data_IF_400507647348
#
_entry.id   IF_400507647348
#
_cell.length_a   1.000
_cell.length_b   1.000
_cell.length_c   1.000
_cell.angle_alpha   90.00
_cell.angle_beta   90.00
_cell.angle_gamma   90.00
#
_symmetry.space_group_name_H-M   'P 1'
#
loop_
_entity.id
_entity.type
_entity.pdbx_description
1 polymer ?
#
# COMPACT_ATOMS: atom_id res chain seq x y z
N UNK A 1 7.61 9.76 -13.96
CA UNK A 1 5.97 9.96 -14.29
C UNK A 1 5.15 9.85 -13.17
N UNK A 2 4.62 10.60 -12.96
CA UNK A 2 3.65 11.34 -11.86
C UNK A 2 2.03 10.62 -11.71
N UNK A 3 1.58 9.91 -10.95
CA UNK A 3 0.22 9.53 -11.36
C UNK A 3 -0.54 10.40 -10.21
N UNK A 4 -1.14 11.30 -10.97
CA UNK A 4 -2.46 12.50 -10.85
C UNK A 4 -3.28 11.66 -9.67
N UNK A 5 -4.09 10.71 -10.45
CA UNK A 5 -4.75 9.77 -9.90
C UNK A 5 -4.47 9.35 -8.20
N UNK A 6 -3.15 8.86 -7.95
CA UNK A 6 -2.83 8.47 -7.04
C UNK A 6 -2.57 9.11 -5.50
N UNK A 7 -2.04 10.78 -6.48
CA UNK A 7 -1.47 12.02 -5.41
C UNK A 7 -3.56 12.83 -5.26
N UNK A 8 -4.09 12.67 -5.97
CA UNK A 8 -5.65 12.86 -5.64
C UNK A 8 -6.37 12.02 -4.70
N UNK A 9 -6.01 10.88 -5.06
CA UNK A 9 -6.52 9.61 -3.86
C UNK A 9 -5.91 9.83 -2.48
N UNK A 10 -4.50 9.82 -1.93
CA UNK A 10 -3.51 10.14 -0.93
C UNK A 10 -4.11 11.62 -0.23
N UNK A 11 -4.48 12.62 -1.27
CA UNK A 11 -4.55 13.85 -0.80
C UNK A 11 -3.24 14.56 -0.87
N UNK A 12 -1.73 14.05 -1.12
CA UNK A 12 -0.86 14.20 -1.43
C UNK A 12 0.63 13.98 -2.00
N UNK A 13 1.76 14.24 -2.69
CA UNK A 13 2.48 13.71 -3.71
C UNK A 13 3.57 12.58 -3.03
N UNK A 14 3.41 11.76 -3.42
CA UNK A 14 3.88 10.41 -3.51
C UNK A 14 5.07 10.51 -2.70
N UNK A 15 6.36 11.59 -3.08
CA UNK A 15 7.27 11.90 -2.50
C UNK A 15 7.38 12.68 -1.10
N UNK A 16 5.86 13.56 -0.66
CA UNK A 16 5.62 13.77 0.46
C UNK A 16 4.83 12.75 0.84
N UNK A 17 4.47 11.88 1.42
CA UNK A 17 3.18 10.77 1.70
C UNK A 17 3.84 11.14 3.41
N UNK A 18 2.64 11.33 4.24
CA UNK A 18 2.76 10.96 5.83
C UNK A 18 2.08 10.03 6.07
N UNK A 19 1.68 9.55 7.18
CA UNK A 19 0.99 7.95 7.76
C UNK A 19 -0.45 8.69 8.04
N UNK A 20 -0.92 10.01 8.27
CA UNK A 20 -2.01 10.50 7.98
C UNK A 20 -2.67 10.40 6.78
N UNK A 21 -2.11 10.38 5.51
CA UNK A 21 -2.47 10.20 4.26
C UNK A 21 -3.06 9.11 3.94
N UNK A 22 -1.73 7.90 4.38
CA UNK A 22 -2.56 6.22 4.15
C UNK A 22 -3.27 5.98 5.19
N UNK A 23 -3.19 6.63 6.56
CA UNK A 23 -4.51 5.91 7.30
C UNK A 23 -5.90 7.06 6.74
N UNK A 24 -5.83 7.69 5.94
CA UNK A 24 -7.11 8.44 5.37
C UNK A 24 -7.78 7.23 3.95
N UNK A 25 -6.71 6.43 4.00
CA UNK A 25 -7.54 5.57 2.93
C UNK A 25 -8.36 4.12 3.06
N UNK A 26 -8.39 4.05 4.74
CA UNK A 26 -9.13 3.27 5.20
C UNK A 26 -11.01 3.70 5.64
N UNK A 27 -11.55 3.35 4.74
CA UNK A 27 -12.63 2.98 4.47
C UNK A 27 -12.72 4.08 3.52
N UNK A 28 -12.27 4.19 2.67
CA UNK A 28 -12.41 5.22 1.64
C UNK A 28 -12.54 4.38 0.31
N UNK A 29 -14.11 4.07 -0.45
CA UNK A 29 -14.89 3.47 -1.08
C UNK A 29 -13.16 3.67 -2.45
N UNK A 30 -13.03 4.52 -2.93
CA UNK A 30 -12.26 5.10 -4.18
C UNK A 30 -10.78 4.20 -3.77
N UNK A 31 -10.58 3.88 -2.60
CA UNK A 31 -9.10 3.54 -2.22
C UNK A 31 -8.88 1.58 -2.45
N UNK A 32 -10.21 1.31 -2.86
CA UNK A 32 -10.41 -0.13 -3.84
C UNK A 32 -9.01 -0.47 -4.00
N UNK A 33 -8.54 -1.51 -4.65
CA UNK A 33 -7.12 -2.21 -5.51
C UNK A 33 -7.74 -2.02 -6.80
N UNK A 34 -6.84 -1.56 -7.64
CA UNK A 34 -6.59 -1.05 -8.60
C UNK A 34 -4.99 -1.59 -9.44
N UNK A 35 -5.16 -1.23 -10.77
CA UNK A 35 -3.93 -1.75 -11.78
C UNK A 35 -2.44 -0.77 -11.35
N UNK A 36 -2.89 0.18 -10.71
CA UNK A 36 -1.78 0.84 -10.29
C UNK A 36 -1.55 1.21 -8.39
N UNK A 37 -2.74 0.24 -7.66
CA UNK A 37 -2.83 0.68 -6.37
C UNK A 37 -3.13 -0.90 -6.24
N UNK A 38 -1.74 -1.84 -4.96
CA UNK A 38 -2.04 -3.01 -4.19
C UNK A 38 -1.41 -2.53 -2.76
N UNK A 39 -1.94 -3.48 -2.29
CA UNK A 39 -2.57 -3.53 -0.61
C UNK A 39 -1.73 -5.06 -0.41
N UNK A 40 -0.64 -5.23 0.55
CA UNK A 40 -0.03 -6.16 1.43
C UNK A 40 0.01 -6.13 2.47
N UNK A 41 -0.77 -7.02 3.71
CA UNK A 41 -0.70 -7.01 4.94
C UNK A 41 0.53 -7.08 5.41
N UNK A 42 0.97 -8.23 5.26
CA UNK A 42 2.60 -8.42 5.59
C UNK A 42 3.81 -7.98 4.89
N UNK A 43 4.67 -8.07 5.36
CA UNK A 43 5.72 -7.87 4.66
C UNK A 43 6.16 -9.05 3.75
N UNK A 44 7.17 -9.04 2.57
CA UNK A 44 8.22 -10.27 2.16
C UNK A 44 9.02 -10.69 3.22
N UNK A 45 8.84 -12.16 3.22
CA UNK A 45 10.31 -12.87 3.68
C UNK A 45 11.41 -12.40 3.19
N UNK A 46 12.63 -12.10 3.69
CA UNK A 46 13.86 -12.22 3.74
C UNK A 46 14.21 -13.70 2.44
N UNK A 47 13.74 -14.30 2.66
CA UNK A 47 14.20 -15.20 1.40
C UNK A 47 14.37 -15.69 0.22
N UNK A 48 14.63 -16.29 -0.17
CA UNK A 48 14.98 -15.64 -2.14
C UNK A 48 13.53 -16.08 -2.73
N UNK A 49 12.66 -16.79 -2.04
CA UNK A 49 11.16 -16.89 -2.75
C UNK A 49 10.53 -15.71 -2.52
N UNK A 50 11.10 -14.83 -1.06
CA UNK A 50 10.52 -13.56 -0.62
C UNK A 50 10.70 -12.89 -1.42
N UNK A 51 11.94 -12.51 -1.65
CA UNK A 51 12.52 -11.95 -2.53
C UNK A 51 12.01 -11.75 -4.57
N UNK A 52 11.85 -12.90 -4.84
CA UNK A 52 11.47 -13.61 -5.90
C UNK A 52 9.75 -12.83 -5.99
N UNK A 53 8.54 -12.92 -5.04
CA UNK A 53 7.69 -12.54 -4.82
C UNK A 53 7.39 -10.68 -4.75
N UNK A 54 8.19 -10.37 -4.10
CA UNK A 54 8.69 -8.75 -4.06
C UNK A 54 8.75 -8.10 -5.32
N UNK A 55 9.75 -9.07 -6.52
CA UNK A 55 10.28 -8.50 -7.94
C UNK A 55 8.97 -8.67 -9.03
N UNK A 56 7.72 -10.19 -8.25
CA UNK A 56 6.91 -10.19 -9.36
C UNK A 56 6.28 -8.47 -8.91
N UNK A 57 5.80 -8.58 -8.32
CA UNK A 57 4.56 -7.73 -7.84
C UNK A 57 5.44 -6.04 -8.11
N UNK A 58 6.62 -5.67 -8.52
CA UNK A 58 6.94 -4.69 -8.28
C UNK A 58 6.97 -4.64 -9.85
N UNK A 59 7.70 -5.86 -10.17
CA UNK A 59 7.51 -5.82 -12.08
C UNK A 59 5.56 -5.74 -12.69
N UNK A 60 5.16 -6.56 -12.14
CA UNK A 60 3.67 -6.09 -12.50
C UNK A 60 3.14 -4.68 -12.21
N UNK A 61 3.46 -3.68 -11.49
CA UNK A 61 2.99 -2.51 -11.12
C UNK A 61 3.87 -1.53 -12.64
N UNK A 62 5.66 -1.90 -12.76
CA UNK A 62 6.41 -1.49 -13.48
C UNK A 62 6.12 -1.68 -15.45
N UNK A 63 5.73 -3.00 -15.52
CA UNK A 63 5.39 -3.27 -16.41
C UNK A 63 3.96 -2.84 -17.50
N UNK A 64 2.66 -2.11 -16.37
CA UNK A 64 1.64 -1.97 -16.54
C UNK A 64 1.61 0.02 -16.83
N UNK A 65 1.74 0.77 -15.71
CA UNK A 65 1.48 2.30 -15.90
C UNK A 65 2.13 2.52 -14.97
N UNK A 66 2.67 1.84 -13.79
CA UNK A 66 3.75 2.15 -12.91
C UNK A 66 2.32 2.51 -11.57
N UNK A 67 2.43 2.59 -10.40
CA UNK A 67 1.79 2.66 -9.47
C UNK A 67 2.53 2.60 -7.92
N UNK A 68 1.38 2.02 -6.91
CA UNK A 68 2.02 2.00 -5.46
C UNK A 68 1.53 0.68 -4.81
N UNK A 69 2.23 0.17 -4.36
CA UNK A 69 2.39 -0.89 -3.57
C UNK A 69 2.48 -0.54 -1.84
N UNK A 70 1.43 -0.78 -1.29
CA UNK A 70 1.08 -0.03 0.06
C UNK A 70 1.41 -1.55 0.85
N UNK A 71 2.53 -1.64 2.16
CA UNK A 71 2.70 -2.26 3.03
C UNK A 71 2.45 -2.67 4.25
N UNK A 72 1.53 -3.55 5.17
CA UNK A 72 1.36 -3.29 6.08
C UNK A 72 -0.51 -2.91 6.39
N UNK A 73 -0.92 -2.81 5.30
CA UNK A 73 -2.52 -2.54 4.88
C UNK A 73 -3.06 -3.87 4.44
N UNK A 74 -4.21 -4.40 4.80
CA UNK A 74 -5.11 -5.39 4.01
C UNK A 74 -6.27 -4.58 3.55
N UNK A 75 -6.24 -5.07 2.03
CA UNK A 75 -7.93 -4.97 1.54
C UNK A 75 -8.78 -5.67 1.92
N UNK A 76 -9.94 -5.34 2.51
CA UNK A 76 -10.67 -5.78 3.07
C UNK A 76 -12.13 -5.50 1.97
N UNK A 77 -12.98 -6.56 1.77
CA UNK A 77 -13.48 -6.99 0.71
C UNK A 77 -15.26 -5.88 1.24
N UNK A 78 -15.13 -4.63 1.51
CA UNK A 78 -15.86 -3.99 1.55
C UNK A 78 -16.19 -2.53 2.73
N UNK A 79 -14.71 -2.70 3.45
CA UNK A 79 -14.26 -2.02 4.30
C UNK A 79 -13.28 -2.27 5.41
N UNK A 80 -12.25 -1.53 5.82
CA UNK A 80 -11.38 -1.63 7.38
C UNK A 80 -10.09 -2.95 7.20
N UNK A 81 -9.14 -2.55 6.96
CA UNK A 81 -7.99 -2.97 8.25
C UNK A 81 -6.43 -2.50 8.64
N UNK A 82 -6.51 -1.37 9.17
CA UNK A 82 -5.14 -0.99 10.02
C UNK A 82 -5.41 -2.29 11.13
N UNK A 83 -4.42 -2.99 11.61
CA UNK A 83 -3.91 -4.25 11.74
C UNK A 83 -4.76 -5.61 12.92
N UNK A 84 -4.59 -6.69 12.82
CA UNK A 84 -5.46 -7.20 14.05
C UNK A 84 -3.98 -6.97 14.92
N UNK A 85 -4.44 -6.75 16.54
CA UNK A 85 -3.83 -6.76 17.56
C UNK A 85 -3.04 -5.11 18.09
N UNK A 86 -3.70 -4.41 18.58
CA UNK A 86 -2.59 -3.50 19.34
C UNK A 86 -1.20 -4.47 19.99
N UNK A 87 -0.21 -3.85 19.11
CA UNK A 87 1.36 -3.50 19.80
C UNK A 87 1.68 -2.24 20.09
N UNK A 88 1.81 -1.54 21.61
CA UNK A 88 2.13 -0.03 21.98
C UNK A 88 3.87 -0.36 20.82
N UNK A 89 3.54 0.66 20.35
CA UNK A 89 4.71 1.61 20.07
C UNK A 89 5.61 1.79 21.28
N UNK A 90 5.92 1.24 22.25
CA UNK A 90 7.01 1.68 23.01
C UNK A 90 8.10 2.52 22.44
N UNK A 91 8.32 4.12 22.80
CA UNK A 91 9.77 4.80 22.88
C UNK A 91 10.49 3.87 23.85
N UNK A 92 12.14 3.88 23.74
CA UNK A 92 12.88 3.91 24.39
C UNK A 92 13.60 4.98 23.73
#
# INVERSE_FOLDING_TARGET
MRSRRLEDLLGARLDDLSYHDIESLVGNPEATEAEDLDYKRDHYESSDKGKEELAKDVAALANHRGGVLILGMAEAKGCRAWPAASTSMTTT
#
